data_IF_104472513403
#
_entry.id   IF_104472513403
#
_cell.length_a   1.000
_cell.length_b   1.000
_cell.length_c   1.000
_cell.angle_alpha   90.00
_cell.angle_beta   90.00
_cell.angle_gamma   90.00
#
_symmetry.space_group_name_H-M   'P 1'
#
loop_
_entity.id
_entity.type
_entity.pdbx_description
1 polymer ?
#
# COMPACT_ATOMS: atom_id res chain seq x y z
N UNK A 1 -20.22 2.36 17.63
CA UNK A 1 -20.13 3.45 16.21
C UNK A 1 -19.45 3.18 14.94
N UNK A 2 -20.09 2.71 13.89
CA UNK A 2 -19.50 2.30 12.85
C UNK A 2 -18.28 2.86 12.21
N UNK A 3 -16.89 2.59 11.77
CA UNK A 3 -15.97 3.75 11.04
C UNK A 3 -16.94 3.89 9.74
N UNK A 4 -17.03 4.68 9.24
CA UNK A 4 -17.99 5.20 7.97
C UNK A 4 -16.12 4.91 6.93
N UNK A 5 -16.66 4.01 6.53
CA UNK A 5 -15.66 3.90 5.10
C UNK A 5 -15.70 4.88 4.31
N UNK A 6 -14.47 5.84 4.34
CA UNK A 6 -14.30 6.90 3.38
C UNK A 6 -13.70 6.99 2.38
N UNK A 7 -13.49 5.30 1.88
CA UNK A 7 -12.73 5.13 0.85
C UNK A 7 -13.83 5.25 -0.48
N UNK A 8 -13.19 5.91 -2.07
CA UNK A 8 -13.63 5.97 -2.84
C UNK A 8 -13.39 5.19 -3.94
N UNK A 9 -13.70 4.28 -4.60
CA UNK A 9 -13.47 3.13 -5.33
C UNK A 9 -13.53 3.74 -6.91
N UNK A 10 -14.50 4.90 -6.84
CA UNK A 10 -14.05 5.68 -8.20
C UNK A 10 -13.19 6.49 -8.31
N UNK A 11 -12.76 7.19 -7.70
CA UNK A 11 -11.71 8.13 -7.56
C UNK A 11 -10.07 7.68 -6.95
N UNK A 12 -10.09 6.16 -6.59
CA UNK A 12 -8.84 5.40 -6.63
C UNK A 12 -9.02 4.81 -8.07
N UNK A 13 -9.85 4.42 -8.95
CA UNK A 13 -9.59 3.73 -10.66
C UNK A 13 -9.62 4.61 -11.27
N UNK A 14 -9.43 6.08 -11.04
CA UNK A 14 -8.95 6.99 -12.24
C UNK A 14 -7.67 6.83 -12.60
N UNK A 15 -6.80 6.47 -11.19
CA UNK A 15 -4.89 6.14 -12.20
C UNK A 15 -4.48 4.67 -11.53
N UNK A 16 -5.89 3.78 -11.84
CA UNK A 16 -5.51 1.93 -12.04
C UNK A 16 -4.65 1.18 -12.43
N UNK A 17 -4.59 1.71 -13.98
CA UNK A 17 -2.87 1.00 -14.55
C UNK A 17 -2.04 2.01 -13.89
N UNK A 18 -1.60 3.05 -13.33
CA UNK A 18 -0.42 3.85 -13.21
C UNK A 18 -0.19 2.85 -11.51
N UNK A 19 -1.60 2.62 -10.80
CA UNK A 19 -1.00 1.94 -9.53
C UNK A 19 -1.04 0.30 -10.01
N UNK A 20 -0.81 0.00 -10.64
CA UNK A 20 -0.91 -1.52 -10.89
C UNK A 20 0.34 -1.70 -11.21
N UNK A 21 0.99 -1.23 -11.49
CA UNK A 21 2.97 -1.12 -12.21
C UNK A 21 3.35 -1.59 -11.15
N UNK A 22 3.85 -1.30 -9.83
CA UNK A 22 3.99 -1.31 -8.65
C UNK A 22 3.83 -2.86 -8.21
N UNK A 23 2.57 -3.69 -8.43
CA UNK A 23 2.15 -5.21 -8.29
C UNK A 23 2.57 -5.61 -9.33
N UNK A 24 3.12 -5.37 -10.01
CA UNK A 24 3.63 -6.34 -11.68
C UNK A 24 5.28 -6.55 -11.19
N UNK A 25 5.60 -5.06 -10.71
CA UNK A 25 7.01 -5.30 -10.52
C UNK A 25 7.35 -6.28 -9.11
N UNK A 26 6.63 -6.04 -8.19
CA UNK A 26 6.74 -6.84 -7.08
C UNK A 26 6.55 -7.83 -7.66
N UNK A 27 5.59 -8.64 -8.25
CA UNK A 27 5.06 -10.02 -8.61
C UNK A 27 6.25 -10.73 -9.11
N UNK A 28 6.83 -10.09 -10.70
CA UNK A 28 7.95 -10.73 -11.42
C UNK A 28 9.29 -10.32 -10.17
N UNK A 29 9.26 -10.15 -8.87
CA UNK A 29 10.31 -10.74 -8.29
C UNK A 29 10.30 -12.21 -7.33
N UNK A 30 9.14 -12.42 -7.63
CA UNK A 30 8.98 -13.95 -6.44
C UNK A 30 8.28 -14.87 -7.57
N UNK A 31 9.41 -15.70 -7.02
CA UNK A 31 9.39 -17.16 -8.03
C UNK A 31 8.09 -17.75 -8.02
N UNK A 32 8.16 -18.36 -9.47
CA UNK A 32 6.62 -19.55 -9.53
C UNK A 32 6.78 -20.58 -8.64
N UNK A 33 5.58 -20.75 -7.78
CA UNK A 33 5.15 -21.64 -6.96
C UNK A 33 3.98 -22.74 -7.34
N UNK A 34 3.94 -23.74 -8.17
CA UNK A 34 3.66 -24.52 -9.47
C UNK A 34 2.32 -25.25 -8.13
N UNK A 35 0.93 -25.46 -7.41
CA UNK A 35 0.29 -26.33 -6.99
C UNK A 35 0.66 -25.34 -5.78
N UNK A 36 1.15 -24.53 -5.15
CA UNK A 36 1.69 -23.38 -3.82
C UNK A 36 0.49 -22.78 -3.32
N UNK A 37 0.90 -22.37 -2.08
CA UNK A 37 -0.08 -21.70 -1.75
C UNK A 37 0.33 -20.09 -1.00
N UNK A 38 -0.53 -19.60 -1.61
CA UNK A 38 -0.18 -18.21 -1.21
C UNK A 38 -1.30 -17.26 -0.58
N UNK A 39 -0.82 -16.17 -0.08
CA UNK A 39 -1.48 -15.51 1.47
C UNK A 39 -1.43 -13.89 0.83
N UNK A 40 -2.21 -13.21 0.43
CA UNK A 40 -2.38 -11.64 0.27
C UNK A 40 -2.82 -10.95 0.96
N UNK A 41 -1.76 -10.03 1.63
CA UNK A 41 -2.19 -9.11 2.95
C UNK A 41 -2.48 -8.09 2.92
N UNK A 42 -3.56 -7.10 2.67
CA UNK A 42 -4.20 -6.44 2.42
C UNK A 42 -4.67 -5.85 0.97
N UNK A 43 -5.91 -7.57 0.46
CA UNK A 43 -5.90 -7.44 -0.57
C UNK A 43 -6.89 -6.73 -1.60
N UNK A 44 -7.59 -5.84 -0.96
CA UNK A 44 -8.39 -4.64 -1.19
C UNK A 44 -9.80 -5.89 -1.87
N UNK A 45 -9.75 -5.29 -3.37
CA UNK A 45 -10.78 -5.68 -3.91
C UNK A 45 -10.80 -7.28 -4.24
N UNK A 46 -9.95 -7.68 -4.17
CA UNK A 46 -9.25 -8.91 -4.71
C UNK A 46 -9.02 -8.90 -5.99
N UNK A 47 -8.75 -8.20 -7.02
CA UNK A 47 -8.60 -7.97 -8.43
C UNK A 47 -6.86 -8.12 -8.40
N UNK A 48 -6.05 -7.97 -7.99
CA UNK A 48 -4.61 -7.90 -7.51
C UNK A 48 -4.12 -9.65 -7.45
N UNK A 49 -4.70 -9.65 -6.38
CA UNK A 49 -5.31 -11.49 -5.49
C UNK A 49 -5.33 -12.11 -6.76
N UNK A 50 -6.34 -11.96 -7.36
CA UNK A 50 -6.53 -13.04 -8.70
C UNK A 50 -5.58 -12.64 -9.62
N UNK A 51 -5.30 -12.09 -9.96
CA UNK A 51 -3.48 -12.10 -11.05
C UNK A 51 -2.72 -12.58 -10.38
N UNK A 52 -2.55 -12.28 -9.07
CA UNK A 52 -1.12 -13.19 -8.45
C UNK A 52 -1.31 -14.41 -8.45
N UNK A 53 -3.02 -15.02 -8.14
CA UNK A 53 -3.01 -16.45 -8.29
C UNK A 53 -2.99 -17.01 -9.34
N UNK A 54 -3.14 -16.68 -10.48
CA UNK A 54 -2.99 -16.94 -11.71
C UNK A 54 -1.40 -16.92 -12.14
N UNK A 55 -0.71 -15.65 -11.90
CA UNK A 55 0.42 -15.73 -12.70
C UNK A 55 1.24 -16.51 -11.65
N UNK A 56 1.71 -16.68 -10.58
CA UNK A 56 2.06 -17.65 -9.46
C UNK A 56 1.89 -19.67 -9.54
N UNK A 57 1.04 -19.97 -10.55
CA UNK A 57 0.03 -20.80 -10.60
C UNK A 57 -0.16 -21.71 -9.33
N UNK A 58 -0.69 -20.80 -8.51
CA UNK A 58 -0.93 -21.15 -7.12
C UNK A 58 -2.06 -22.44 -7.24
N UNK A 59 -2.12 -23.39 -6.19
CA UNK A 59 -3.25 -24.05 -6.16
C UNK A 59 -4.47 -23.44 -5.34
N UNK A 60 -3.49 -22.49 -4.15
CA UNK A 60 -4.71 -21.67 -3.22
C UNK A 60 -3.75 -20.80 -2.47
N UNK A 61 -5.13 -19.48 -2.86
CA UNK A 61 -4.50 -18.38 -2.38
C UNK A 61 -5.93 -17.88 -1.71
N UNK A 62 -5.37 -17.01 -0.74
CA UNK A 62 -6.47 -16.78 0.72
C UNK A 62 -6.07 -14.85 0.01
N UNK A 63 -7.26 -13.72 0.01
CA UNK A 63 -6.63 -13.05 0.05
C UNK A 63 -7.34 -12.35 1.08
N UNK A 64 -6.57 -11.55 2.11
CA UNK A 64 -7.00 -10.83 3.74
C UNK A 64 -7.32 -9.40 3.49
N UNK A 65 -8.12 -8.71 3.98
CA UNK A 65 -8.48 -7.08 4.22
C UNK A 65 -9.26 -7.07 5.76
N UNK A 66 -9.16 -5.77 5.88
CA UNK A 66 -10.07 -5.15 7.45
C UNK A 66 -11.19 -4.83 6.38
N UNK A 67 -11.29 -4.70 5.68
CA UNK A 67 -12.61 -3.62 4.38
C UNK A 67 -13.56 -4.54 4.32
N UNK A 68 -14.81 -4.86 4.97
CA UNK A 68 -16.00 -5.58 3.90
C UNK A 68 -16.11 -5.23 3.07
N UNK A 69 -16.10 -3.64 3.09
CA UNK A 69 -16.77 -2.90 2.05
C UNK A 69 -16.04 -2.94 0.11
N UNK A 70 -14.32 -3.23 1.20
CA UNK A 70 -13.56 -3.68 -0.32
C UNK A 70 -13.83 -5.00 -1.36
N UNK A 71 -14.11 -6.15 -0.04
CA UNK A 71 -13.98 -7.26 -0.07
C UNK A 71 -15.43 -7.65 -0.55
N UNK A 72 -16.52 -6.89 -0.75
CA UNK A 72 -17.87 -7.21 -0.98
C UNK A 72 -17.68 -7.03 -2.83
N UNK A 73 -16.65 -6.80 -3.57
CA UNK A 73 -15.89 -6.61 -4.40
C UNK A 73 -15.43 -7.65 -5.30
N UNK A 74 -14.78 -8.45 -4.10
CA UNK A 74 -14.19 -9.21 -4.20
C UNK A 74 -14.32 -10.85 -4.92
N UNK A 75 -13.99 -11.64 -5.82
CA UNK A 75 -14.68 -12.52 -6.50
C UNK A 75 -13.92 -13.83 -6.40
N UNK A 76 -14.78 -14.78 -5.58
CA UNK A 76 -13.65 -15.53 -5.01
C UNK A 76 -14.01 -17.02 -6.43
N UNK A 77 -12.98 -17.65 -6.22
CA UNK A 77 -13.07 -18.89 -7.76
C UNK A 77 -12.66 -20.41 -7.43
N UNK A 78 -12.09 -20.56 -7.96
CA UNK A 78 -11.08 -22.53 -7.89
C UNK A 78 -9.71 -21.96 -7.66
N UNK A 79 -9.62 -22.57 -6.06
CA UNK A 79 -8.83 -22.29 -5.26
C UNK A 79 -8.40 -20.63 -5.16
N UNK A 80 -9.54 -19.73 -5.03
CA UNK A 80 -9.21 -18.25 -4.41
C UNK A 80 -10.69 -18.21 -3.22
N UNK A 81 -10.09 -17.76 -2.37
CA UNK A 81 -10.67 -16.71 -1.10
C UNK A 81 -10.44 -15.81 -0.81
N UNK A 82 -11.36 -15.45 -0.07
CA UNK A 82 -11.45 -14.29 0.43
C UNK A 82 -11.82 -13.84 2.26
N UNK A 83 -11.15 -13.50 3.06
CA UNK A 83 -11.42 -13.48 4.49
C UNK A 83 -11.14 -11.74 5.08
N UNK A 84 -12.15 -11.29 5.83
CA UNK A 84 -11.86 -9.99 6.34
C UNK A 84 -11.22 -10.86 8.16
N UNK A 85 -9.96 -9.79 8.31
CA UNK A 85 -9.16 -9.94 9.17
C UNK A 85 -8.05 -8.95 9.11
N UNK A 86 -7.76 -8.84 10.48
CA UNK A 86 -6.91 -7.60 10.75
C UNK A 86 -5.30 -8.06 9.87
N UNK A 87 -4.71 -7.63 8.95
CA UNK A 87 -3.31 -7.79 8.91
C UNK A 87 -1.96 -7.54 10.06
N UNK A 88 -2.39 -6.46 10.57
CA UNK A 88 -1.76 -6.06 11.63
C UNK A 88 -1.45 -7.51 12.88
N UNK A 89 -2.45 -7.78 12.97
CA UNK A 89 -2.60 -9.05 14.26
C UNK A 89 -2.53 -10.68 13.37
N UNK A 90 -2.84 -10.65 12.11
CA UNK A 90 -2.63 -12.07 11.30
C UNK A 90 -1.74 -12.79 11.64
N UNK A 91 -2.38 -13.90 12.04
CA UNK A 91 -0.67 -14.77 11.48
C UNK A 91 -1.31 -16.08 11.35
N UNK A 92 -0.21 -16.96 10.99
CA UNK A 92 -0.67 -18.71 10.88
C UNK A 92 0.51 -19.37 11.05
N UNK A 93 0.07 -20.90 11.16
CA UNK A 93 0.95 -21.53 11.12
C UNK A 93 2.12 -21.92 9.88
N UNK A 94 3.30 -22.18 9.46
CA UNK A 94 3.95 -22.57 8.88
C UNK A 94 3.21 -23.43 7.42
N UNK A 95 2.78 -22.58 6.52
CA UNK A 95 2.03 -23.14 5.82
C UNK A 95 1.87 -22.88 4.47
N UNK A 96 2.05 -21.61 3.86
CA UNK A 96 2.29 -21.01 2.92
C UNK A 96 3.81 -20.73 2.01
N UNK A 97 3.66 -21.01 1.25
CA UNK A 97 5.20 -21.04 0.09
C UNK A 97 5.17 -19.24 -0.35
N UNK A 98 3.81 -18.25 -0.43
CA UNK A 98 3.80 -17.29 -0.73
C UNK A 98 3.11 -15.80 0.66
N UNK A 99 4.30 -15.26 1.24
CA UNK A 99 2.99 -14.11 1.70
C UNK A 99 3.76 -12.65 0.99
N UNK A 100 2.39 -12.49 0.76
CA UNK A 100 2.17 -11.13 -0.62
C UNK A 100 1.69 -10.02 0.14
N UNK A 101 2.31 -8.82 0.22
CA UNK A 101 1.34 -7.72 0.65
C UNK A 101 1.67 -6.50 -0.69
N UNK A 102 0.81 -5.91 -1.04
CA UNK A 102 1.20 -4.88 -1.41
C UNK A 102 0.29 -3.50 -1.65
N UNK A 103 1.13 -2.12 -1.00
CA UNK A 103 0.25 -1.19 -0.70
C UNK A 103 -0.62 -0.89 0.62
N UNK A 104 -0.38 -1.97 1.43
CA UNK A 104 -0.97 -2.49 2.56
C UNK A 104 -0.46 -2.36 4.04
N UNK A 105 0.71 -2.65 3.79
CA UNK A 105 1.88 -2.41 5.35
C UNK A 105 1.81 -1.23 5.94
N UNK A 106 2.16 -0.28 4.74
CA UNK A 106 2.29 1.35 5.55
C UNK A 106 0.95 2.03 6.35
N UNK A 107 -0.17 1.13 6.46
CA UNK A 107 -1.07 1.31 6.73
C UNK A 107 -1.33 0.86 8.89
N UNK A 108 0.07 -0.38 8.79
CA UNK A 108 0.60 -0.76 10.35
C UNK A 108 1.52 -0.37 11.04
N UNK A 109 1.39 0.21 12.44
CA UNK A 109 2.53 0.03 12.99
C UNK A 109 3.47 -0.99 13.16
N UNK A 110 4.20 -0.83 13.83
CA UNK A 110 5.35 -1.75 14.00
C UNK A 110 5.76 -2.79 12.78
N UNK A 111 5.95 -2.70 12.04
CA UNK A 111 6.74 -3.64 10.81
C UNK A 111 7.63 -4.77 11.71
N UNK A 112 8.57 -4.34 12.41
CA UNK A 112 9.39 -5.68 13.20
C UNK A 112 8.09 -6.40 13.49
N UNK A 113 7.45 -6.75 14.59
CA UNK A 113 6.67 -7.76 14.99
C UNK A 113 5.78 -8.15 13.50
N UNK A 114 5.01 -6.88 13.07
CA UNK A 114 4.47 -7.62 11.59
C UNK A 114 4.82 -8.74 10.95
N UNK A 115 6.22 -8.53 10.25
CA UNK A 115 7.02 -9.02 9.32
C UNK A 115 7.23 -10.46 10.07
N UNK A 116 7.53 -10.42 11.40
CA UNK A 116 8.03 -11.52 12.24
C UNK A 116 6.86 -12.65 12.07
N UNK A 117 5.26 -12.16 12.29
CA UNK A 117 4.75 -13.07 12.12
C UNK A 117 3.97 -13.57 10.84
N UNK A 118 4.40 -12.53 9.69
CA UNK A 118 4.11 -12.90 8.03
C UNK A 118 5.31 -14.13 7.94
N UNK A 119 6.73 -14.19 8.41
CA UNK A 119 7.31 -14.67 8.15
C UNK A 119 7.36 -16.46 8.76
N UNK A 120 7.00 -16.29 10.05
CA UNK A 120 6.16 -17.77 10.75
C UNK A 120 4.86 -18.23 9.94
N UNK A 121 4.59 -17.74 8.81
CA UNK A 121 3.73 -18.74 8.35
C UNK A 121 4.25 -19.17 7.33
N UNK A 122 5.35 -18.54 7.01
CA UNK A 122 6.03 -19.56 5.60
C UNK A 122 6.53 -20.29 5.94
N UNK A 123 6.58 -21.62 5.54
CA UNK A 123 6.91 -23.35 4.72
C UNK A 123 8.40 -23.01 4.67
N UNK A 124 9.40 -23.83 4.73
CA UNK A 124 10.69 -23.93 4.00
C UNK A 124 11.08 -23.38 3.03
N UNK A 125 12.01 -22.31 2.78
CA UNK A 125 11.65 -22.10 1.29
C UNK A 125 10.48 -21.35 0.69
N UNK A 126 10.23 -20.57 1.71
CA UNK A 126 9.11 -19.96 1.71
C UNK A 126 9.66 -18.17 0.88
N UNK A 127 8.46 -17.85 0.52
CA UNK A 127 8.94 -16.21 0.13
C UNK A 127 8.21 -15.14 0.73
N UNK A 128 8.73 -14.26 1.13
CA UNK A 128 8.01 -13.02 2.04
C UNK A 128 7.97 -11.59 0.39
N UNK A 129 7.00 -11.28 0.07
CA UNK A 129 7.03 -10.14 -0.97
C UNK A 129 6.12 -9.13 -0.83
N UNK A 130 6.74 -7.46 -0.64
CA UNK A 130 5.93 -6.63 0.09
C UNK A 130 6.34 -5.19 -0.68
N UNK A 131 5.66 -4.73 -0.99
CA UNK A 131 5.55 -3.17 -1.56
C UNK A 131 4.90 -2.19 -0.58
N UNK A 132 5.38 -0.97 -0.92
CA UNK A 132 4.93 -0.01 0.19
C UNK A 132 5.37 1.51 -0.32
N UNK A 133 4.83 2.07 -0.42
CA UNK A 133 4.67 3.87 -0.61
C UNK A 133 5.86 4.08 0.18
N UNK A 134 6.98 5.20 -0.57
CA UNK A 134 8.24 6.10 -0.19
C UNK A 134 7.51 7.24 -0.01
N UNK A 135 6.96 7.78 -0.18
CA UNK A 135 6.65 9.43 -1.24
C UNK A 135 6.41 10.83 0.31
N UNK A 136 6.77 10.26 1.53
CA UNK A 136 6.61 10.69 2.58
C UNK A 136 6.81 12.55 2.43
N UNK A 137 7.95 12.42 1.90
CA UNK A 137 8.94 13.42 2.19
C UNK A 137 8.34 14.65 0.46
N UNK A 138 7.46 13.43 -0.65
CA UNK A 138 7.32 14.41 -1.31
C UNK A 138 6.19 15.75 -1.15
N UNK A 139 6.19 17.12 -1.68
CA UNK A 139 5.14 18.08 -1.20
C UNK A 139 4.13 17.73 -1.12
N UNK A 140 3.02 16.60 -2.46
CA UNK A 140 1.89 16.38 -2.19
C UNK A 140 1.94 15.91 -0.88
N UNK A 141 2.85 15.06 -0.11
CA UNK A 141 2.54 14.76 1.62
C UNK A 141 2.71 15.63 2.76
N UNK A 142 3.79 16.03 2.63
CA UNK A 142 4.04 17.44 3.47
C UNK A 142 3.51 18.53 3.72
N UNK A 143 3.10 18.61 2.22
CA UNK A 143 2.32 20.11 2.64
C UNK A 143 0.91 20.20 3.19
N UNK A 144 0.14 18.96 3.69
CA UNK A 144 -0.45 18.33 4.26
C UNK A 144 -0.63 18.75 5.47
N UNK A 145 0.30 18.60 6.51
CA UNK A 145 0.88 19.07 7.92
C UNK A 145 0.55 20.62 7.90
N UNK A 146 1.34 21.06 7.16
CA UNK A 146 1.82 22.77 6.62
C UNK A 146 -0.07 22.95 6.78
N UNK A 147 -0.78 22.38 6.31
CA UNK A 147 -2.40 23.38 5.77
C UNK A 147 -2.94 23.19 7.18
N UNK A 148 -2.84 21.57 7.87
CA UNK A 148 -4.06 21.28 8.68
C UNK A 148 -3.37 21.67 10.03
N UNK A 149 -1.81 22.17 10.29
CA UNK A 149 -1.77 22.88 11.36
C UNK A 149 -2.05 24.32 11.23
N UNK A 150 -1.68 24.75 9.91
CA UNK A 150 -2.79 26.91 10.11
C UNK A 150 -3.89 26.96 10.23
N UNK A 151 -5.06 25.58 9.75
CA UNK A 151 -6.33 25.55 9.85
C UNK A 151 -6.34 25.19 11.73
N UNK A 152 -5.76 24.49 12.61
CA UNK A 152 -6.19 24.32 13.42
C UNK A 152 -6.35 22.95 13.63
N UNK A 153 -6.38 22.02 12.42
CA UNK A 153 -6.87 20.83 12.43
C UNK A 153 -6.24 19.65 13.11
N UNK A 154 -6.84 18.98 13.88
CA UNK A 154 -6.08 17.80 14.97
C UNK A 154 -6.50 16.49 13.84
N UNK A 155 -5.52 16.16 13.35
CA UNK A 155 -5.31 15.00 12.30
C UNK A 155 -4.14 13.61 12.80
N UNK A 156 -4.77 12.30 11.86
CA UNK A 156 -3.58 11.81 12.35
C UNK A 156 -2.61 12.06 11.67
N UNK A 157 -1.33 11.45 12.03
CA UNK A 157 -0.16 11.54 11.40
C UNK A 157 -0.21 11.10 9.98
N UNK A 158 0.64 10.83 8.71
CA UNK A 158 1.12 10.31 7.77
C UNK A 158 1.48 9.39 7.73
N UNK A 159 0.63 7.44 7.55
CA UNK A 159 0.88 6.36 8.00
C UNK A 159 2.34 6.01 7.43
N UNK A 160 2.69 6.68 5.72
CA UNK A 160 4.01 6.07 5.37
C UNK A 160 4.77 6.91 6.15
N UNK A 161 4.80 8.25 6.71
CA UNK A 161 6.18 8.82 7.54
C UNK A 161 6.24 8.58 8.90
N UNK A 162 5.51 7.66 9.33
CA UNK A 162 5.68 7.20 10.40
C UNK A 162 5.71 5.62 10.58
N UNK A 163 5.28 4.95 9.60
CA UNK A 163 5.47 3.57 9.51
C UNK A 163 6.25 2.93 8.86
N UNK A 164 6.72 3.63 7.79
CA UNK A 164 7.54 2.63 6.48
C UNK A 164 8.82 3.22 7.11
N UNK A 165 9.61 2.06 6.58
CA UNK A 165 11.23 2.67 7.04
C UNK A 165 11.72 2.48 5.71
N UNK A 166 13.50 3.11 6.00
CA UNK A 166 14.21 2.88 4.99
C UNK A 166 14.06 1.83 4.45
N UNK A 167 14.23 1.38 3.15
CA UNK A 167 14.79 0.70 1.99
C UNK A 167 16.37 -0.14 3.10
N UNK A 168 16.91 0.63 3.86
CA UNK A 168 18.21 0.01 4.23
C UNK A 168 17.57 -0.68 5.91
N UNK A 169 16.68 -0.65 6.43
CA UNK A 169 16.33 -0.54 7.80
C UNK A 169 15.32 -2.41 7.45
N UNK A 170 14.71 -2.00 6.00
CA UNK A 170 14.11 -3.01 5.82
C UNK A 170 14.92 -4.49 5.46
N UNK A 171 15.97 -4.13 4.66
CA UNK A 171 17.00 -5.56 4.40
C UNK A 171 17.83 -5.99 5.87
N UNK A 172 18.33 -4.98 6.62
CA UNK A 172 18.59 -5.40 7.96
C UNK A 172 17.68 -6.18 8.87
N UNK A 173 16.21 -5.93 8.89
CA UNK A 173 15.66 -6.68 9.60
C UNK A 173 15.29 -7.80 8.71
N UNK A 174 15.12 -7.85 7.44
CA UNK A 174 14.87 -9.40 6.68
C UNK A 174 16.18 -10.19 6.71
N UNK A 175 17.47 -9.62 7.55
CA UNK A 175 18.37 -10.12 7.78
C UNK A 175 18.14 -11.11 9.28
N UNK A 176 17.80 -10.08 9.86
CA UNK A 176 17.46 -10.34 11.40
C UNK A 176 16.08 -11.37 11.39
N UNK A 177 15.70 -11.66 10.49
CA UNK A 177 14.23 -12.45 10.41
C UNK A 177 15.18 -13.93 10.25
N UNK A 178 16.26 -13.67 9.48
CA UNK A 178 16.80 -15.00 8.83
C UNK A 178 16.45 -15.26 7.48
N UNK A 179 16.45 -14.46 6.71
CA UNK A 179 16.85 -14.44 5.08
C UNK A 179 18.15 -15.24 4.39
N UNK A 180 17.77 -16.26 4.14
CA UNK A 180 18.31 -16.64 2.74
C UNK A 180 19.03 -16.04 1.70
N UNK A 181 18.41 -15.04 1.04
CA UNK A 181 18.38 -14.45 0.40
C UNK A 181 17.38 -13.32 0.19
N UNK A 182 17.76 -12.08 -0.41
CA UNK A 182 16.91 -10.97 -0.25
C UNK A 182 17.19 -9.89 -1.65
N UNK A 183 16.41 -9.11 -1.51
CA UNK A 183 15.98 -8.52 -2.43
C UNK A 183 15.35 -6.94 -2.07
N UNK A 184 16.16 -6.07 -1.59
CA UNK A 184 15.04 -4.89 -1.27
C UNK A 184 15.78 -3.77 -2.29
N UNK A 185 14.69 -3.00 -2.82
CA UNK A 185 15.03 -1.37 -3.80
C UNK A 185 14.34 -0.39 -3.49
N UNK A 186 14.21 0.55 -3.96
CA UNK A 186 13.77 1.63 -4.18
C UNK A 186 13.63 1.82 -5.60
N UNK A 187 12.15 2.17 -5.86
CA UNK A 187 11.73 2.28 -7.00
C UNK A 187 11.14 3.81 -7.50
N UNK A 188 11.34 4.39 -8.26
CA UNK A 188 10.91 5.53 -8.89
C UNK A 188 9.84 5.38 -10.16
N UNK A 189 8.92 5.33 -10.32
CA UNK A 189 7.35 5.59 -10.85
C UNK A 189 7.44 6.88 -11.31
N UNK A 190 7.04 6.77 -12.78
CA UNK A 190 6.60 7.89 -13.63
C UNK A 190 5.42 7.87 -13.94
N UNK A 191 4.62 9.28 -13.26
CA UNK A 191 3.70 9.88 -13.86
C UNK A 191 3.83 10.56 -14.20
N UNK A 192 2.97 10.63 -16.03
CA UNK A 192 2.67 12.06 -16.56
C UNK A 192 1.09 12.30 -16.29
N UNK A 193 1.47 13.41 -15.27
CA UNK A 193 -0.15 14.25 -15.58
C UNK A 193 -0.45 15.53 -16.29
N UNK A 194 -1.64 15.89 -16.42
CA UNK A 194 -2.03 16.62 -17.24
C UNK A 194 -1.66 18.36 -16.72
N UNK A 195 -1.61 18.54 -15.69
CA UNK A 195 -1.42 19.27 -14.72
C UNK A 195 -0.52 19.20 -13.75
N UNK A 196 0.61 19.80 -13.02
CA UNK A 196 0.32 20.32 -11.12
C UNK A 196 -0.69 19.57 -10.20
N UNK A 197 -1.94 20.63 -10.78
CA UNK A 197 -3.20 20.65 -9.92
C UNK A 197 -3.46 19.26 -10.43
N UNK A 198 -3.35 17.83 -10.95
CA UNK A 198 -4.22 16.62 -10.93
C UNK A 198 -3.32 15.96 -9.72
N UNK A 199 -1.96 16.43 -9.20
CA UNK A 199 -1.89 15.81 -8.05
C UNK A 199 -2.70 15.90 -6.78
N UNK A 200 -3.32 17.24 -6.60
CA UNK A 200 -4.46 17.28 -5.76
C UNK A 200 -5.84 15.85 -5.95
N UNK A 201 -5.94 15.63 -6.98
CA UNK A 201 -6.68 14.43 -7.45
C UNK A 201 -6.31 13.01 -7.48
N UNK A 202 -4.64 12.89 -7.66
CA UNK A 202 -4.31 11.89 -7.23
C UNK A 202 -4.21 11.48 -5.79
N UNK A 203 -3.96 12.43 -4.44
CA UNK A 203 -3.86 12.70 -3.72
C UNK A 203 -4.80 12.40 -2.81
N UNK A 204 -6.51 12.64 -3.20
CA UNK A 204 -7.40 12.52 -2.56
C UNK A 204 -8.06 11.10 -2.21
N UNK A 205 -7.25 10.28 -2.98
CA UNK A 205 -8.05 8.85 -2.68
C UNK A 205 -7.39 8.34 -1.91
N UNK A 206 -6.09 8.69 -1.24
CA UNK A 206 -5.09 8.27 -0.50
C UNK A 206 -5.04 9.24 0.71
N UNK A 207 -4.12 10.01 0.76
CA UNK A 207 -3.29 10.94 1.39
C UNK A 207 -4.44 12.02 2.35
N UNK A 208 -5.28 12.06 1.58
CA UNK A 208 -6.22 13.28 2.13
C UNK A 208 -7.64 12.11 2.72
N UNK A 209 -7.56 11.49 2.58
CA UNK A 209 -8.60 10.90 3.10
C UNK A 209 -8.58 11.38 4.29
N UNK A 210 -7.64 11.03 5.41
CA UNK A 210 -7.37 10.97 7.06
C UNK A 210 -7.56 12.46 7.08
N UNK A 211 -7.65 13.62 6.35
CA UNK A 211 -8.19 15.22 6.61
C UNK A 211 -9.67 15.15 6.66
N UNK A 212 -10.44 14.27 5.60
CA UNK A 212 -11.95 13.40 5.02
C UNK A 212 -12.33 13.00 6.59
N UNK A 213 -12.06 12.28 6.51
CA UNK A 213 -12.41 11.83 8.03
C UNK A 213 -12.44 12.97 9.24
N UNK A 214 -11.42 13.64 9.83
CA UNK A 214 -11.26 14.39 10.49
C UNK A 214 -12.17 16.04 10.32
N UNK A 215 -12.18 16.12 9.26
CA UNK A 215 -13.75 17.42 8.98
C UNK A 215 -14.89 17.18 8.77
N UNK A 216 -16.12 18.17 8.70
CA UNK A 216 -16.80 18.55 8.09
C UNK A 216 -16.86 18.52 6.87
N UNK A 217 -17.46 19.08 6.06
CA UNK A 217 -17.73 19.10 4.35
C UNK A 217 -17.18 20.35 3.96
N UNK A 218 -17.69 21.45 4.87
CA UNK A 218 -17.54 22.74 4.70
C UNK A 218 -15.47 23.10 5.59
N UNK A 219 -15.38 22.21 6.32
CA UNK A 219 -13.69 22.12 6.94
C UNK A 219 -12.84 21.45 6.21
N UNK A 220 -13.42 20.66 5.23
CA UNK A 220 -12.59 19.97 4.18
C UNK A 220 -12.33 20.54 2.89
N UNK A 221 -13.44 21.17 2.11
CA UNK A 221 -13.29 22.49 1.35
C UNK A 221 -12.27 23.62 1.55
N UNK A 222 -11.79 23.94 3.05
CA UNK A 222 -11.01 25.02 2.99
C UNK A 222 -9.82 24.42 3.35
N UNK A 223 -10.14 23.37 3.78
CA UNK A 223 -8.36 22.32 3.81
C UNK A 223 -8.12 21.97 2.48
N UNK A 224 -8.79 21.83 1.19
CA UNK A 224 -8.85 21.52 -0.16
C UNK A 224 -7.90 22.68 -0.77
N UNK A 225 -8.77 23.92 -0.47
CA UNK A 225 -8.46 25.16 -0.92
C UNK A 225 -7.01 25.85 -0.62
N UNK A 226 -6.74 25.59 0.67
CA UNK A 226 -5.30 25.90 1.22
C UNK A 226 -4.38 24.92 0.75
N UNK A 227 -4.64 23.15 1.04
CA UNK A 227 -3.84 22.52 -0.03
C UNK A 227 -3.25 22.80 -1.35
N UNK A 228 -4.35 23.05 -2.24
CA UNK A 228 -4.30 23.08 -3.70
C UNK A 228 -3.18 24.41 -3.63
N UNK A 229 -3.49 25.63 -3.00
CA UNK A 229 -2.59 26.74 -2.88
C UNK A 229 -0.98 26.40 -2.58
N UNK A 230 -1.25 25.76 -1.71
CA UNK A 230 0.29 25.75 -0.91
C UNK A 230 1.20 25.11 -1.84
N UNK A 231 0.52 23.80 -2.65
CA UNK A 231 1.19 22.87 -3.31
C UNK A 231 1.37 23.43 -4.84
N UNK A 232 0.57 24.37 -5.49
CA UNK A 232 0.77 24.56 -6.59
C UNK A 232 2.47 25.33 -6.60
N UNK A 233 2.02 26.50 -5.04
CA UNK A 233 3.22 27.59 -4.93
C UNK A 233 4.69 26.67 -4.30
N UNK A 234 4.20 25.54 -4.35
CA UNK A 234 5.94 24.60 -4.13
C UNK A 234 6.28 23.95 -4.86
N UNK A 235 5.31 23.57 -5.96
CA UNK A 235 5.99 22.70 -7.29
C UNK A 235 5.38 23.07 -8.08
N UNK A 236 5.23 24.73 -8.42
CA UNK A 236 5.41 25.22 -9.52
C UNK A 236 3.88 24.90 -10.16
N UNK A 237 2.90 25.61 -11.05
CA UNK A 237 1.95 25.58 -12.25
C UNK A 237 2.83 25.13 -13.42
N UNK A 238 2.57 24.21 -13.80
CA UNK A 238 2.97 23.59 -14.92
C UNK A 238 2.01 22.54 -15.64
N UNK A 239 1.91 22.49 -16.63
CA UNK A 239 1.21 21.57 -17.82
C UNK A 239 1.72 21.34 -19.49
N UNK A 240 2.31 19.97 -19.17
CA UNK A 240 2.29 18.84 -18.43
C UNK A 240 3.18 18.84 -16.86
N UNK A 241 2.88 17.85 -16.17
CA UNK A 241 3.45 17.71 -14.95
C UNK A 241 4.36 16.23 -14.94
N UNK A 242 5.09 16.36 -14.41
CA UNK A 242 6.19 14.72 -14.03
C UNK A 242 5.98 14.63 -12.44
N UNK A 243 4.88 13.47 -12.39
CA UNK A 243 5.04 13.06 -10.58
C UNK A 243 5.56 11.84 -10.28
N UNK A 244 6.39 12.29 -9.81
CA UNK A 244 7.52 11.30 -9.24
C UNK A 244 7.17 10.46 -8.03
N UNK A 245 6.71 9.17 -8.35
CA UNK A 245 6.09 8.35 -7.44
C UNK A 245 7.07 7.42 -6.49
N UNK A 246 7.95 7.09 -5.60
CA UNK A 246 8.55 6.64 -5.15
C UNK A 246 8.00 5.23 -4.12
N UNK A 247 8.15 3.80 -4.39
CA UNK A 247 8.32 2.76 -3.68
C UNK A 247 9.29 2.28 -3.23
N UNK A 248 9.15 1.61 -2.33
CA UNK A 248 10.00 0.03 -1.42
C UNK A 248 9.38 -0.97 -2.11
N UNK A 249 10.23 -1.79 -2.79
CA UNK A 249 9.41 -3.15 -3.11
C UNK A 249 10.59 -3.95 -2.54
N UNK A 250 10.46 -5.31 -1.58
CA UNK A 250 11.53 -6.13 -1.04
C UNK A 250 11.00 -7.47 -1.14
N UNK A 251 11.95 -8.81 -1.43
CA UNK A 251 11.30 -9.84 -1.34
C UNK A 251 12.38 -10.93 -0.79
N UNK A 252 12.01 -11.84 0.01
CA UNK A 252 13.00 -12.38 1.15
C UNK A 252 12.67 -13.95 0.81
N UNK A 253 13.56 -14.49 1.15
CA UNK A 253 13.59 -16.35 0.81
C UNK A 253 14.06 -16.83 2.60
N UNK A 254 13.06 -17.76 2.66
CA UNK A 254 13.31 -18.01 4.56
C UNK A 254 13.44 -19.63 4.05
N UNK A 255 14.55 -20.54 4.80
CA UNK A 255 15.04 -22.23 4.96
C UNK A 255 14.21 -22.51 6.28
#
# INVERSE_FOLDING_TARGET
>A
MGVTDSWDPTQYRRFEAERDQPFHDLLAMVELVPDGRVVDLGCGDGRLTTLAHRSLGAASTVGIDSSAAMLADATPGDGLAFELDDISLWSAPAFYDVVLSNAALHWVPDHPAVLGRWRAALRPNGQLAVQVPANADHPSHAVVGEVTEALGLDIEPDPVAVNVLRPEEYAGLLDDLGAVEQHVRLQVFVHHLPSTADVVEWVKGTTLTRVKRATDAEGYERFLAGYRARLLAELGDRAPYTYLFRRILFRARFL
#
